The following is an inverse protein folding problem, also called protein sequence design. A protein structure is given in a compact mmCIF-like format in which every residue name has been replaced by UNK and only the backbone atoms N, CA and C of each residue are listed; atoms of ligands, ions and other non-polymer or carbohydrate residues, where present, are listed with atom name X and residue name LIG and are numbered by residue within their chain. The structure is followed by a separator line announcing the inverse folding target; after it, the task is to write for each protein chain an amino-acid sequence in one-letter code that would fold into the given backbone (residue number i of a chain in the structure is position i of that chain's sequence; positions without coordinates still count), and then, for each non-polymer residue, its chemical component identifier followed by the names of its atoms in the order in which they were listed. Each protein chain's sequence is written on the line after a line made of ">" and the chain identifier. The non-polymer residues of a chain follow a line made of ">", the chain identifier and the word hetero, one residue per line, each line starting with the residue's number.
data_IF_952537212256
#
_entry.id   IF_952537212256
#
_cell.length_a   1.000
_cell.length_b   1.000
_cell.length_c   1.000
_cell.angle_alpha   90.00
_cell.angle_beta   90.00
_cell.angle_gamma   90.00
#
_symmetry.space_group_name_H-M   'P 1'
#
loop_
_entity.id
_entity.type
_entity.pdbx_description
1 polymer ?
#
# COMPACT_ATOMS: atom_id res chain seq x y z
N UNK A 1 -12.54 5.64 5.61
CA UNK A 1 -13.72 4.53 6.37
C UNK A 1 -12.35 3.75 6.88
N UNK A 2 -12.74 3.05 7.65
CA UNK A 2 -12.12 2.21 9.26
C UNK A 2 -11.44 1.00 8.85
N UNK A 3 -10.46 0.49 8.66
CA UNK A 3 -9.52 -0.70 8.71
C UNK A 3 -10.01 -2.05 8.36
N UNK A 4 -10.80 -2.10 7.82
CA UNK A 4 -11.45 -3.55 7.54
C UNK A 4 -11.38 -3.83 5.88
N UNK A 5 -10.95 -4.55 5.49
CA UNK A 5 -10.97 -5.61 4.18
C UNK A 5 -11.25 -6.63 3.62
N UNK A 6 -12.14 -7.08 2.53
CA UNK A 6 -12.88 -7.62 2.50
C UNK A 6 -14.62 -7.36 2.25
N UNK A 7 -15.06 -8.64 2.43
CA UNK A 7 -16.32 -8.75 2.55
C UNK A 7 -16.84 -8.54 4.14
N UNK A 8 -17.54 -7.03 4.26
CA UNK A 8 -17.99 -6.92 5.93
C UNK A 8 -19.20 -6.13 5.62
N UNK A 9 -20.11 -6.47 6.84
CA UNK A 9 -21.48 -6.56 7.19
C UNK A 9 -21.33 -4.97 7.57
N UNK A 10 -22.49 -4.41 7.69
CA UNK A 10 -23.06 -2.90 8.04
C UNK A 10 -22.17 -2.52 9.80
N UNK A 11 -22.12 -3.66 10.39
CA UNK A 11 -21.03 -3.79 11.65
C UNK A 11 -20.23 -3.63 11.40
N UNK A 12 -19.49 -3.67 10.14
CA UNK A 12 -18.07 -4.20 10.55
C UNK A 12 -17.63 -5.19 10.49
N UNK A 13 -18.46 -6.34 10.43
CA UNK A 13 -18.05 -7.81 10.83
C UNK A 13 -17.42 -8.98 9.67
N UNK A 14 -16.61 -9.49 9.26
CA UNK A 14 -16.07 -9.84 8.58
C UNK A 14 -16.98 -10.82 8.19
N UNK A 15 -17.40 -11.32 6.56
CA UNK A 15 -17.97 -12.44 6.56
C UNK A 15 -16.90 -13.69 5.92
N UNK A 16 -17.51 -14.69 6.70
CA UNK A 16 -16.55 -15.94 6.09
C UNK A 16 -15.89 -16.14 4.73
N UNK A 17 -14.77 -16.25 4.42
CA UNK A 17 -14.09 -15.88 3.51
C UNK A 17 -13.30 -17.37 3.57
N UNK A 18 -13.70 -18.02 1.96
CA UNK A 18 -13.31 -20.00 1.81
C UNK A 18 -12.34 -20.03 0.98
N UNK A 19 -11.96 -18.83 -0.25
CA UNK A 19 -10.91 -19.02 -1.07
C UNK A 19 -10.29 -17.42 -1.61
N UNK A 20 -9.15 -17.43 -1.76
CA UNK A 20 -8.90 -16.46 -2.97
C UNK A 20 -7.76 -16.69 -3.84
N UNK A 21 -7.92 -16.81 -5.23
CA UNK A 21 -7.54 -16.62 -6.27
C UNK A 21 -6.87 -15.79 -7.13
N UNK A 22 -5.63 -15.70 -7.93
CA UNK A 22 -5.40 -14.34 -7.74
C UNK A 22 -4.33 -15.10 -9.16
N UNK A 23 -4.81 -15.03 -10.14
CA UNK A 23 -4.03 -14.75 -11.35
C UNK A 23 -3.44 -13.01 -11.87
N UNK A 24 -2.24 -13.01 -12.05
CA UNK A 24 -1.18 -12.07 -12.36
C UNK A 24 -1.13 -12.54 -13.62
N UNK A 25 -1.03 -11.36 -15.13
CA UNK A 25 -0.20 -11.33 -16.40
C UNK A 25 1.16 -10.26 -16.37
N UNK A 26 1.67 -10.06 -16.46
CA UNK A 26 3.04 -9.19 -16.53
C UNK A 26 3.38 -9.45 -17.62
N UNK A 27 3.17 -7.82 -18.04
CA UNK A 27 3.71 -8.01 -19.53
C UNK A 27 4.51 -6.49 -19.65
N UNK A 28 5.99 -6.41 -20.03
CA UNK A 28 6.82 -6.24 -19.01
C UNK A 28 6.68 -5.14 -17.70
N UNK A 29 6.43 -3.76 -17.98
CA UNK A 29 6.63 -3.25 -16.46
C UNK A 29 5.32 -2.85 -16.64
N UNK A 30 3.85 -4.12 -16.38
CA UNK A 30 2.45 -3.44 -16.34
C UNK A 30 1.89 -4.77 -15.96
N UNK A 31 1.65 -4.61 -14.63
CA UNK A 31 1.01 -6.26 -13.90
C UNK A 31 -0.62 -6.25 -14.68
N UNK A 32 -1.36 -7.08 -15.43
CA UNK A 32 -3.29 -7.07 -14.94
C UNK A 32 -3.26 -8.31 -13.96
N UNK A 33 -4.22 -7.99 -13.27
CA UNK A 33 -4.26 -9.16 -12.10
C UNK A 33 -6.20 -8.64 -12.44
N UNK A 34 -5.70 -10.19 -11.73
CA UNK A 34 -7.47 -10.77 -11.44
C UNK A 34 -7.66 -11.40 -10.51
N UNK A 35 -8.22 -11.10 -9.28
CA UNK A 35 -8.34 -11.32 -7.91
C UNK A 35 -10.04 -11.50 -7.81
N UNK A 36 -10.00 -13.10 -7.45
CA UNK A 36 -11.44 -13.71 -7.09
C UNK A 36 -11.45 -13.85 -5.36
N UNK A 37 -12.14 -13.89 -5.01
CA UNK A 37 -12.51 -13.82 -3.08
C UNK A 37 -14.02 -14.50 -3.18
N UNK A 38 -14.17 -15.88 -2.73
CA UNK A 38 -15.42 -16.70 -2.14
C UNK A 38 -15.62 -16.30 -0.46
N UNK A 39 -16.91 -15.95 -0.58
CA UNK A 39 -17.65 -15.53 0.27
C UNK A 39 -18.57 -16.58 0.35
N UNK A 40 -19.04 -17.39 2.09
CA UNK A 40 -20.41 -17.39 2.53
C UNK A 40 -20.57 -16.59 3.50
N UNK A 41 -22.08 -16.79 3.40
CA UNK A 41 -22.96 -16.43 4.92
C UNK A 41 -23.38 -17.76 5.65
N UNK A 42 -22.34 -17.96 6.71
CA UNK A 42 -23.00 -18.76 7.35
C UNK A 42 -23.68 -18.25 9.01
N UNK A 43 -24.39 -16.81 8.70
CA UNK A 43 -24.99 -16.62 9.72
C UNK A 43 -26.70 -17.24 9.02
N UNK A 44 -27.07 -17.45 10.58
CA UNK A 44 -28.61 -17.63 10.73
C UNK A 44 -29.60 -16.75 9.63
N UNK A 45 -29.28 -15.18 9.90
CA UNK A 45 -30.06 -14.10 8.95
C UNK A 45 -29.24 -14.00 7.89
N UNK A 46 -30.26 -12.91 7.21
CA UNK A 46 -29.54 -12.19 5.77
C UNK A 46 -28.23 -11.26 6.17
N UNK A 47 -27.42 -11.32 5.61
CA UNK A 47 -26.33 -9.90 5.82
C UNK A 47 -26.23 -9.15 4.75
N UNK A 48 -26.41 -7.63 4.67
CA UNK A 48 -25.90 -6.62 4.14
C UNK A 48 -24.19 -6.78 4.42
N UNK A 49 -23.86 -6.58 3.66
CA UNK A 49 -22.22 -6.68 3.25
C UNK A 49 -21.92 -5.68 2.10
N UNK A 50 -20.61 -5.29 2.03
CA UNK A 50 -19.79 -4.39 1.48
C UNK A 50 -18.61 -4.80 1.27
N UNK A 51 -17.78 -4.45 -0.09
CA UNK A 51 -16.51 -4.91 -0.29
C UNK A 51 -15.47 -4.32 -0.16
N UNK A 52 -14.36 -4.13 0.50
CA UNK A 52 -13.61 -3.39 0.70
C UNK A 52 -11.86 -3.59 0.02
N UNK A 53 -11.55 -3.14 -0.94
CA UNK A 53 -10.48 -3.72 -1.56
C UNK A 53 -9.40 -2.23 -1.36
N UNK A 54 -7.87 -2.59 -0.93
CA UNK A 54 -6.90 -1.39 -1.12
C UNK A 54 -6.16 -1.34 -2.48
N UNK A 55 -5.98 -0.65 -2.80
CA UNK A 55 -5.20 -0.83 -4.08
C UNK A 55 -3.85 0.54 -4.23
N UNK A 56 -2.89 0.21 -5.03
CA UNK A 56 -1.90 0.92 -4.75
C UNK A 56 -2.94 2.49 -6.02
N UNK A 57 -2.06 3.72 -5.72
CA UNK A 57 -2.37 4.90 -6.20
C UNK A 57 -2.42 5.19 -7.67
N UNK A 58 -1.10 4.07 -8.22
CA UNK A 58 -1.09 3.58 -9.69
C UNK A 58 -1.98 2.54 -10.22
N UNK A 59 -2.87 1.93 -9.34
CA UNK A 59 -4.31 0.99 -10.04
C UNK A 59 -4.74 1.84 -10.61
N UNK A 60 -5.74 0.84 -11.35
CA UNK A 60 -7.25 1.30 -12.11
C UNK A 60 -7.89 0.06 -12.56
N UNK A 61 -8.79 0.16 -11.09
CA UNK A 61 -9.80 -0.88 -11.90
C UNK A 61 -10.63 -0.53 -13.36
N UNK A 62 -10.76 -1.62 -13.48
CA UNK A 62 -11.50 -1.55 -15.10
C UNK A 62 -12.77 -2.91 -14.96
N UNK A 63 -12.65 -3.96 -14.37
CA UNK A 63 -13.84 -4.63 -14.06
C UNK A 63 -13.85 -5.09 -12.79
N UNK A 64 -15.15 -5.17 -12.43
CA UNK A 64 -15.96 -6.30 -11.19
C UNK A 64 -16.86 -6.78 -11.55
N UNK A 65 -17.50 -8.12 -10.76
CA UNK A 65 -18.07 -9.09 -11.26
C UNK A 65 -18.62 -9.63 -9.83
N UNK A 66 -19.54 -9.97 -9.40
CA UNK A 66 -20.24 -10.58 -8.12
C UNK A 66 -21.28 -11.86 -8.80
N UNK A 67 -20.58 -12.99 -8.51
CA UNK A 67 -21.90 -13.95 -8.78
C UNK A 67 -22.27 -14.47 -7.44
N UNK A 68 -23.92 -14.21 -7.46
CA UNK A 68 -24.41 -14.49 -5.99
C UNK A 68 -25.30 -14.99 -6.36
N UNK A 69 -25.47 -16.49 -5.76
CA UNK A 69 -26.83 -17.62 -5.87
C UNK A 69 -26.75 -17.59 -7.28
N UNK A 70 -25.49 -17.79 -8.21
CA UNK A 70 -26.05 -18.25 -9.39
C UNK A 70 -26.57 -17.22 -10.27
N UNK A 71 -26.60 -15.75 -10.01
CA UNK A 71 -26.82 -14.66 -10.74
C UNK A 71 -25.27 -14.04 -10.35
N UNK A 72 -25.00 -13.22 -12.05
CA UNK A 72 -24.00 -12.98 -12.31
C UNK A 72 -24.13 -11.38 -12.81
N UNK A 73 -23.91 -10.16 -11.47
CA UNK A 73 -23.59 -9.33 -11.53
C UNK A 73 -22.49 -8.58 -12.17
N UNK A 74 -22.62 -7.60 -12.96
CA UNK A 74 -20.85 -7.08 -13.73
C UNK A 74 -21.40 -5.92 -13.49
N UNK A 75 -20.25 -5.18 -13.06
CA UNK A 75 -20.19 -3.16 -12.61
C UNK A 75 -20.02 -3.09 -14.31
N UNK A 76 -21.23 -1.68 -14.32
CA UNK A 76 -20.56 -1.10 -15.60
C UNK A 76 -20.25 0.19 -15.09
N UNK A 77 -18.76 0.73 -15.91
CA UNK A 77 -18.06 1.83 -15.75
C UNK A 77 -19.26 2.94 -16.13
N UNK A 78 -19.32 4.20 -15.26
CA UNK A 78 -19.93 5.35 -15.45
C UNK A 78 -19.92 6.47 -15.12
N UNK A 79 -19.79 7.70 -15.53
CA UNK A 79 -19.22 9.03 -14.86
C UNK A 79 -19.23 8.84 -13.52
N UNK A 80 -19.04 9.63 -12.74
CA UNK A 80 -19.66 9.55 -11.37
C UNK A 80 -20.51 10.31 -11.13
N UNK A 81 -21.10 11.32 -11.87
CA UNK A 81 -22.30 12.08 -11.54
C UNK A 81 -23.63 11.15 -11.99
N UNK A 82 -23.17 10.77 -13.15
CA UNK A 82 -24.23 9.88 -13.81
C UNK A 82 -24.64 8.57 -12.87
N UNK A 83 -23.68 7.80 -12.28
CA UNK A 83 -23.64 6.62 -11.48
C UNK A 83 -24.90 7.04 -10.24
N UNK A 84 -24.25 7.81 -9.72
CA UNK A 84 -24.88 8.85 -8.35
C UNK A 84 -26.04 8.88 -8.80
N UNK A 85 -26.85 10.15 -9.94
CA UNK A 85 -28.23 9.98 -10.02
C UNK A 85 -29.00 8.79 -10.60
N UNK A 86 -28.40 7.60 -10.58
CA UNK A 86 -29.24 6.39 -11.40
C UNK A 86 -28.89 5.44 -10.11
N UNK A 87 -28.38 6.02 -9.51
CA UNK A 87 -28.60 4.77 -8.03
C UNK A 87 -29.80 5.62 -7.40
N UNK A 88 -29.63 7.11 -6.98
CA UNK A 88 -30.63 7.84 -6.22
C UNK A 88 -32.14 7.16 -7.30
N UNK A 89 -31.96 7.46 -8.17
CA UNK A 89 -33.03 7.26 -9.10
C UNK A 89 -33.55 5.29 -8.75
N UNK A 90 -32.69 4.86 -9.09
CA UNK A 90 -33.45 3.31 -8.28
C UNK A 90 -33.94 2.76 -7.60
N UNK A 91 -33.16 3.73 -6.39
CA UNK A 91 -33.48 3.30 -4.85
C UNK A 91 -34.73 4.33 -4.26
N UNK A 92 -35.17 5.29 -5.23
CA UNK A 92 -36.20 6.24 -5.48
C UNK A 92 -37.53 5.51 -5.61
N UNK A 93 -37.52 4.16 -6.88
CA UNK A 93 -38.74 3.52 -7.54
C UNK A 93 -38.72 1.96 -6.98
N UNK A 94 -38.01 1.80 -5.66
CA UNK A 94 -37.71 0.47 -4.46
C UNK A 94 -36.73 -0.90 -5.85
N UNK A 95 -35.84 0.09 -6.60
CA UNK A 95 -35.47 -1.03 -7.09
C UNK A 95 -34.23 -1.95 -6.40
N UNK A 96 -33.83 -3.04 -6.54
CA UNK A 96 -32.10 -3.33 -5.83
C UNK A 96 -31.06 -2.75 -7.42
N UNK A 97 -30.58 -1.54 -6.28
CA UNK A 97 -28.87 -0.72 -7.22
C UNK A 97 -27.67 -0.48 -6.30
N UNK A 98 -26.55 -1.07 -7.40
CA UNK A 98 -25.56 -1.20 -6.58
C UNK A 98 -24.53 -0.05 -6.88
N UNK A 99 -23.76 0.64 -6.34
CA UNK A 99 -23.17 1.72 -6.28
C UNK A 99 -21.68 1.66 -6.32
N UNK A 100 -20.49 1.92 -6.86
CA UNK A 100 -19.53 1.47 -6.81
C UNK A 100 -18.96 2.70 -7.09
N UNK A 101 -18.01 3.27 -6.03
CA UNK A 101 -17.08 4.63 -6.00
C UNK A 101 -15.72 4.63 -5.37
N UNK A 102 -14.79 5.27 -5.87
CA UNK A 102 -13.61 6.03 -5.07
C UNK A 102 -14.13 6.45 -3.68
N UNK A 103 -13.96 6.45 -2.56
CA UNK A 103 -13.63 6.60 -1.45
C UNK A 103 -13.24 8.25 -1.45
N UNK A 104 -14.00 9.12 -1.16
CA UNK A 104 -13.59 10.40 -1.59
C UNK A 104 -12.54 11.11 -0.49
N UNK A 105 -12.04 10.51 0.84
CA UNK A 105 -11.15 10.90 1.54
C UNK A 105 -9.91 9.96 1.37
N UNK A 106 -9.88 8.96 0.67
CA UNK A 106 -9.04 7.98 0.32
C UNK A 106 -8.98 7.19 -0.95
N UNK A 107 -8.00 7.86 -2.24
CA UNK A 107 -7.99 7.42 -3.43
C UNK A 107 -7.61 5.85 -3.69
N UNK A 108 -6.92 5.20 -2.56
CA UNK A 108 -6.19 3.72 -1.88
C UNK A 108 -7.51 2.48 -1.77
N UNK A 109 -8.37 3.33 -1.89
CA UNK A 109 -9.53 2.58 -0.97
C UNK A 109 -10.65 2.06 -2.33
N UNK A 110 -10.80 1.04 -2.91
CA UNK A 110 -12.23 0.78 -3.85
C UNK A 110 -12.72 -0.42 -2.88
N UNK A 111 -14.45 0.26 -2.96
CA UNK A 111 -15.72 -0.09 -2.30
C UNK A 111 -16.75 -0.57 -3.14
N UNK A 112 -17.37 -1.87 -2.76
CA UNK A 112 -18.58 -2.17 -3.44
C UNK A 112 -19.75 -2.42 -2.63
N UNK A 113 -20.81 -2.19 -2.71
CA UNK A 113 -21.81 -2.68 -1.70
C UNK A 113 -22.34 -4.22 -2.67
N UNK A 114 -22.55 -4.86 -2.32
CA UNK A 114 -22.53 -6.63 -2.39
C UNK A 114 -24.34 -6.94 -2.00
N UNK A 115 -25.04 -6.22 -1.14
CA UNK A 115 -26.32 -5.62 -0.97
C UNK A 115 -26.77 -7.62 0.09
N UNK A 116 -28.38 -7.98 0.45
CA UNK A 116 -28.45 -8.88 1.26
C UNK A 116 -28.01 -10.17 0.69
N UNK A 117 -27.08 -10.77 1.61
CA UNK A 117 -26.85 -11.88 1.61
C UNK A 117 -27.49 -13.35 2.28
N UNK A 118 -28.53 -13.86 2.11
CA UNK A 118 -29.33 -15.08 2.42
C UNK A 118 -28.30 -15.81 3.21
N UNK A 119 -28.88 -16.81 3.81
CA UNK A 119 -28.35 -17.53 4.97
C UNK A 119 -27.80 -18.59 4.30
N UNK A 120 -26.62 -19.66 4.09
CA UNK A 120 -25.93 -20.01 3.28
C UNK A 120 -25.47 -19.68 1.67
N UNK A 121 -25.95 -18.93 1.77
CA UNK A 121 -25.65 -17.97 0.15
C UNK A 121 -23.97 -17.78 0.16
N UNK A 122 -24.00 -17.91 -1.05
CA UNK A 122 -22.26 -18.17 -1.45
C UNK A 122 -21.97 -17.00 -2.44
N UNK A 123 -21.01 -16.27 -2.14
CA UNK A 123 -20.80 -15.34 -2.92
C UNK A 123 -19.30 -15.41 -3.83
N UNK A 124 -19.02 -15.17 -4.92
CA UNK A 124 -17.75 -15.03 -5.67
C UNK A 124 -17.46 -13.82 -6.07
N UNK A 125 -16.72 -12.78 -5.96
CA UNK A 125 -16.48 -11.71 -6.13
C UNK A 125 -15.14 -11.48 -6.61
N UNK A 126 -15.11 -11.27 -8.27
CA UNK A 126 -13.73 -11.08 -9.34
C UNK A 126 -13.61 -9.32 -9.47
N UNK A 127 -13.16 -8.70 -9.01
CA UNK A 127 -11.47 -7.80 -9.60
C UNK A 127 -10.49 -7.86 -9.92
N UNK A 128 -10.84 -6.84 -11.30
CA UNK A 128 -9.53 -6.78 -12.32
C UNK A 128 -9.06 -5.59 -12.20
N UNK A 129 -7.81 -5.25 -12.21
CA UNK A 129 -7.26 -3.90 -12.02
C UNK A 129 -5.65 -4.31 -13.09
N UNK A 130 -5.33 -3.03 -13.20
CA UNK A 130 -3.87 -2.85 -13.99
C UNK A 130 -3.40 -1.84 -13.30
N UNK A 131 -1.70 -2.09 -13.13
CA UNK A 131 -0.92 -1.32 -12.19
C UNK A 131 0.53 -1.85 -13.45
N UNK A 132 1.30 -0.16 -13.05
CA UNK A 132 2.32 0.09 -13.35
C UNK A 132 3.53 -0.60 -12.19
N UNK A 133 4.46 -1.45 -12.78
CA UNK A 133 5.36 -2.12 -11.37
C UNK A 133 6.49 -1.07 -11.55
N UNK A 134 6.95 -0.57 -9.86
CA UNK A 134 8.16 0.49 -10.15
C UNK A 134 9.41 -0.67 -10.14
N UNK A 135 10.31 -0.07 -10.68
CA UNK A 135 11.66 -0.97 -10.46
C UNK A 135 12.88 -0.31 -9.56
N UNK A 136 13.26 -1.13 -8.83
CA UNK A 136 14.24 -1.02 -7.77
C UNK A 136 15.31 -0.78 -8.18
N UNK A 137 16.18 -0.30 -7.15
CA UNK A 137 17.37 -0.07 -7.72
C UNK A 137 18.64 -0.72 -8.15
N UNK A 138 18.67 -2.19 -8.30
CA UNK A 138 19.18 -3.31 -8.17
C UNK A 138 18.81 -3.72 -9.64
N UNK A 139 17.75 -3.14 -9.66
CA UNK A 139 16.92 -3.86 -11.35
C UNK A 139 15.64 -4.55 -11.11
N UNK A 140 15.43 -4.89 -10.16
CA UNK A 140 14.00 -5.92 -9.75
C UNK A 140 12.77 -5.11 -10.05
N UNK A 141 11.80 -5.31 -10.74
CA UNK A 141 10.66 -5.22 -11.17
C UNK A 141 9.77 -5.63 -9.91
N UNK A 142 9.50 -4.72 -9.16
CA UNK A 142 8.83 -5.33 -8.07
C UNK A 142 6.75 -5.52 -8.16
N UNK A 143 6.46 -6.60 -7.59
CA UNK A 143 4.85 -6.81 -7.75
C UNK A 143 4.80 -7.00 -5.96
N UNK A 144 3.89 -6.38 -5.80
CA UNK A 144 3.57 -7.06 -4.20
C UNK A 144 1.74 -7.36 -4.36
N UNK A 145 1.24 -8.18 -3.05
CA UNK A 145 -0.21 -8.91 -3.04
C UNK A 145 -0.49 -8.46 -1.92
N UNK A 146 -1.55 -7.20 -1.64
CA UNK A 146 -0.99 -7.13 0.29
C UNK A 146 -2.04 -8.22 0.44
N UNK A 147 -1.51 -8.69 2.01
CA UNK A 147 -2.09 -9.35 3.07
C UNK A 147 -3.37 -8.99 3.43
N UNK A 148 -3.71 -7.87 3.25
CA UNK A 148 -4.63 -7.26 3.84
C UNK A 148 -6.16 -7.92 3.34
N UNK A 149 -6.03 -8.73 2.28
CA UNK A 149 -7.41 -9.37 1.73
C UNK A 149 -7.57 -10.64 2.55
N UNK A 150 -6.85 -10.87 3.59
CA UNK A 150 -7.11 -11.56 4.25
C UNK A 150 -8.02 -11.43 5.85
N UNK A 151 -8.70 -11.73 5.93
CA UNK A 151 -10.09 -10.93 6.89
C UNK A 151 -8.87 -11.01 8.43
N UNK A 152 -8.23 -11.83 8.52
CA UNK A 152 -7.42 -11.56 9.88
C UNK A 152 -6.51 -10.59 9.68
N UNK A 153 -6.06 -9.81 8.35
CA UNK A 153 -4.70 -9.48 8.90
C UNK A 153 -5.38 -7.92 8.52
N UNK A 154 -5.68 -7.36 9.91
CA UNK A 154 -5.84 -6.07 10.02
C UNK A 154 -4.63 -5.48 9.68
N UNK A 155 -4.07 -3.91 8.89
CA UNK A 155 -3.25 -3.35 8.98
C UNK A 155 -3.49 -2.91 10.85
N UNK A 156 -2.37 -3.53 11.51
CA UNK A 156 -3.17 -3.08 13.24
C UNK A 156 -2.11 -2.07 13.22
N UNK A 157 -3.12 -0.48 12.66
CA UNK A 157 -2.49 0.84 13.01
C UNK A 157 -3.40 1.32 14.25
N UNK A 158 -4.38 1.06 14.45
CA UNK A 158 -5.78 1.73 15.50
C UNK A 158 -6.72 0.39 16.49
N UNK A 159 -6.32 0.87 17.28
CA UNK A 159 -7.66 -0.10 18.19
C UNK A 159 -8.64 1.19 18.84
N UNK A 160 -9.36 1.57 18.44
CA UNK A 160 -10.67 2.43 18.34
C UNK A 160 -10.70 2.77 20.52
N UNK A 161 -11.03 3.27 20.74
CA UNK A 161 -11.91 4.04 22.10
C UNK A 161 -13.23 3.69 21.67
N UNK A 162 -13.60 2.19 21.81
CA UNK A 162 -14.99 1.80 22.51
C UNK A 162 -14.92 1.11 23.03
N UNK A 163 -15.71 0.82 24.39
CA UNK A 163 -15.89 -0.04 25.37
C UNK A 163 -16.68 -1.18 24.69
N UNK A 164 -16.44 -2.29 23.74
CA UNK A 164 -16.87 -3.73 23.56
C UNK A 164 -15.69 -4.55 23.15
N UNK A 165 -15.64 -5.68 23.95
CA UNK A 165 -14.86 -7.08 23.68
C UNK A 165 -14.88 -7.48 22.84
N UNK A 166 -14.63 -7.63 21.57
CA UNK A 166 -14.32 -7.82 20.27
C UNK A 166 -12.75 -8.95 20.49
N UNK A 167 -13.03 -9.76 21.08
CA UNK A 167 -12.09 -11.00 20.88
C UNK A 167 -11.95 -11.42 19.49
N UNK A 168 -11.24 -11.00 18.42
CA UNK A 168 -10.86 -12.03 17.45
C UNK A 168 -10.49 -13.58 17.96
N UNK A 169 -11.59 -14.76 17.38
CA UNK A 169 -10.97 -15.79 17.72
C UNK A 169 -9.78 -16.12 17.31
N UNK A 170 -9.34 -16.68 18.68
CA UNK A 170 -7.81 -17.34 18.45
C UNK A 170 -7.52 -18.21 18.14
N UNK A 171 -8.02 -18.50 16.73
CA UNK A 171 -7.60 -19.85 16.06
C UNK A 171 -6.08 -20.12 15.98
N UNK A 172 -5.93 -21.37 16.48
CA UNK A 172 -4.26 -21.29 16.26
C UNK A 172 -3.80 -21.10 15.08
N UNK A 173 -2.83 -20.76 14.18
CA UNK A 173 -2.08 -20.45 12.99
C UNK A 173 -1.92 -22.07 12.25
N UNK A 174 -2.65 -22.80 12.38
CA UNK A 174 -2.60 -24.19 12.38
C UNK A 174 -3.81 -24.78 11.11
N UNK A 175 -5.11 -23.87 11.05
CA UNK A 175 -5.83 -24.12 9.83
C UNK A 175 -6.48 -23.04 9.78
N UNK A 176 -6.09 -22.17 8.27
CA UNK A 176 -6.78 -20.84 7.61
C UNK A 176 -8.44 -21.60 7.39
N UNK A 177 -8.99 -21.34 7.30
CA UNK A 177 -10.47 -21.61 6.80
C UNK A 177 -10.63 -21.01 5.71
N UNK A 178 -9.27 -21.05 5.07
CA UNK A 178 -9.58 -20.50 3.37
C UNK A 178 -8.48 -20.31 2.46
N UNK A 179 -8.43 -21.16 1.63
CA UNK A 179 -7.09 -21.45 0.78
C UNK A 179 -6.79 -20.20 0.16
N UNK A 180 -5.21 -20.15 -0.10
CA UNK A 180 -5.00 -18.86 -1.19
C UNK A 180 -4.20 -19.79 -2.23
N UNK A 181 -4.68 -19.30 -3.14
CA UNK A 181 -4.06 -19.66 -4.86
C UNK A 181 -3.55 -18.38 -5.43
N UNK A 182 -1.88 -18.14 -6.21
CA UNK A 182 -1.11 -17.45 -7.00
C UNK A 182 -1.08 -17.52 -7.82
N UNK A 183 -1.20 -17.32 -9.03
CA UNK A 183 -0.57 -17.58 -10.55
C UNK A 183 0.10 -16.80 -11.09
N UNK A 184 1.60 -16.76 -11.45
CA UNK A 184 2.00 -15.68 -12.40
C UNK A 184 2.33 -16.06 -13.14
N UNK A 185 1.56 -15.19 -14.17
CA UNK A 185 2.35 -15.47 -16.10
C UNK A 185 2.92 -14.64 -16.66
N UNK A 186 4.10 -14.28 -16.77
CA UNK A 186 5.18 -13.01 -16.86
C UNK A 186 6.15 -13.58 -18.27
N UNK A 187 5.89 -12.30 -18.92
CA UNK A 187 6.42 -11.75 -20.74
C UNK A 187 7.23 -10.91 -20.23
N UNK A 188 8.23 -10.99 -21.09
CA UNK A 188 9.24 -9.81 -22.14
C UNK A 188 9.50 -9.74 -23.52
N UNK A 189 9.94 -8.56 -23.81
CA UNK A 189 10.89 -8.92 -24.95
C UNK A 189 11.97 -9.07 -24.81
N UNK A 190 12.31 -9.18 -23.48
CA UNK A 190 14.06 -9.61 -23.48
C UNK A 190 14.10 -10.73 -22.16
N UNK A 191 15.13 -11.67 -22.45
CA UNK A 191 14.94 -12.86 -21.29
C UNK A 191 14.94 -12.79 -19.64
N UNK A 192 14.11 -13.46 -19.51
CA UNK A 192 13.75 -13.68 -17.46
C UNK A 192 15.00 -13.85 -17.47
N UNK A 193 15.72 -13.35 -16.56
CA UNK A 193 17.32 -13.91 -15.28
C UNK A 193 16.41 -14.55 -14.52
N UNK A 194 15.42 -13.84 -13.67
CA UNK A 194 15.24 -14.89 -12.37
C UNK A 194 13.70 -14.13 -12.07
N UNK A 195 12.91 -15.15 -11.07
CA UNK A 195 11.95 -14.30 -10.43
C UNK A 195 12.17 -14.75 -8.74
N UNK A 196 11.96 -14.22 -7.85
CA UNK A 196 12.18 -14.18 -6.63
C UNK A 196 11.09 -13.62 -5.82
N UNK A 197 10.68 -14.30 -4.28
CA UNK A 197 9.81 -14.08 -3.68
C UNK A 197 9.90 -13.56 -1.96
N UNK A 198 9.64 -13.24 -1.39
CA UNK A 198 9.38 -12.78 0.19
C UNK A 198 9.15 -14.80 0.55
N UNK A 199 8.29 -15.68 -0.52
CA UNK A 199 7.26 -16.25 0.00
C UNK A 199 7.80 -17.26 -0.92
N UNK A 200 7.64 -18.83 -0.46
CA UNK A 200 7.91 -20.31 -1.40
C UNK A 200 7.29 -19.98 -2.67
N UNK A 201 7.47 -20.09 -3.71
CA UNK A 201 7.10 -20.57 -5.27
C UNK A 201 7.92 -21.86 -4.92
N UNK A 202 6.74 -22.29 -6.19
CA UNK A 202 6.46 -23.80 -7.34
C UNK A 202 8.25 -23.59 -8.21
N UNK A 203 8.52 -24.36 -8.40
CA UNK A 203 9.86 -24.06 -9.62
C UNK A 203 9.08 -23.13 -10.86
N UNK A 204 10.03 -22.26 -11.11
CA UNK A 204 9.38 -21.28 -12.38
C UNK A 204 10.02 -21.55 -13.68
N UNK A 205 8.83 -22.24 -14.13
CA UNK A 205 8.44 -22.48 -15.73
C UNK A 205 8.59 -22.09 -16.79
N UNK A 206 10.24 -21.63 -17.66
CA UNK A 206 10.10 -21.07 -18.77
C UNK A 206 8.76 -21.28 -19.74
N UNK A 207 8.23 -20.50 -20.56
CA UNK A 207 7.28 -21.26 -21.44
C UNK A 207 8.10 -20.94 -22.50
N UNK A 208 9.36 -20.58 -23.25
CA UNK A 208 9.82 -20.12 -24.19
C UNK A 208 11.52 -20.54 -24.21
N UNK A 209 11.92 -20.87 -24.79
CA UNK A 209 13.83 -21.42 -24.68
C UNK A 209 14.29 -19.96 -25.10
N UNK A 210 13.84 -19.07 -25.43
CA UNK A 210 14.54 -18.27 -25.17
C UNK A 210 14.47 -16.80 -23.83
N UNK A 211 13.71 -17.53 -22.95
CA UNK A 211 12.96 -17.43 -21.48
C UNK A 211 12.40 -15.73 -21.59
N UNK A 212 11.69 -15.57 -22.43
CA UNK A 212 11.15 -14.32 -22.87
C UNK A 212 9.60 -14.71 -22.09
N UNK A 213 9.50 -15.69 -21.84
CA UNK A 213 7.77 -16.18 -21.16
C UNK A 213 8.30 -17.21 -19.58
N UNK A 214 7.61 -16.78 -18.91
CA UNK A 214 7.42 -17.67 -17.34
C UNK A 214 6.13 -17.22 -16.67
N UNK A 215 6.39 -18.82 -16.16
CA UNK A 215 5.52 -19.13 -15.25
C UNK A 215 5.53 -19.45 -14.00
N UNK A 216 4.84 -18.87 -12.69
CA UNK A 216 5.08 -19.02 -11.30
C UNK A 216 3.97 -19.31 -10.57
N UNK A 217 3.73 -20.04 -9.60
CA UNK A 217 2.71 -20.21 -8.52
C UNK A 217 3.35 -20.17 -7.49
N UNK A 218 2.41 -19.67 -6.01
CA UNK A 218 2.46 -19.38 -5.24
C UNK A 218 2.74 -21.05 -4.52
N UNK A 219 3.23 -21.41 -3.39
CA UNK A 219 3.86 -22.64 -2.92
C UNK A 219 2.55 -23.19 -2.05
N UNK A 220 1.73 -24.14 -2.12
CA UNK A 220 0.87 -24.75 -1.67
C UNK A 220 1.08 -24.83 0.46
N UNK A 221 0.18 -24.43 0.96
CA UNK A 221 -0.24 -24.20 2.43
C UNK A 221 0.54 -22.55 2.82
N UNK A 222 0.68 -22.04 2.18
CA UNK A 222 0.56 -20.35 2.37
C UNK A 222 0.11 -19.91 3.03
N UNK A 223 0.47 -18.69 4.04
CA UNK A 223 -0.50 -18.76 4.83
C UNK A 223 -1.08 -17.25 5.22
N UNK A 224 -0.72 -16.34 3.62
CA UNK A 224 -0.74 -14.91 4.02
C UNK A 224 -0.87 -14.14 4.97
N UNK A 225 0.14 -14.39 5.49
CA UNK A 225 0.44 -13.93 7.32
C UNK A 225 1.54 -12.71 6.99
N UNK A 226 1.62 -12.37 5.41
CA UNK A 226 2.63 -10.88 5.07
C UNK A 226 2.24 -11.09 3.82
N UNK A 227 2.44 -9.95 2.81
CA UNK A 227 2.25 -9.48 1.68
C UNK A 227 3.07 -10.62 0.84
N UNK A 228 2.44 -10.70 -0.31
CA UNK A 228 3.39 -11.44 -1.24
C UNK A 228 4.23 -10.78 -1.67
N UNK A 229 5.69 -10.99 -2.13
CA UNK A 229 5.74 -9.96 -2.90
C UNK A 229 6.75 -10.51 -4.28
N UNK A 230 6.54 -10.44 -5.39
CA UNK A 230 7.16 -11.04 -6.44
C UNK A 230 8.30 -9.90 -6.95
N UNK A 231 9.78 -10.29 -7.01
CA UNK A 231 10.49 -9.08 -7.59
C UNK A 231 11.31 -9.97 -8.53
N UNK A 232 10.72 -9.64 -9.99
CA UNK A 232 11.30 -10.13 -11.44
C UNK A 232 12.34 -9.37 -12.25
N UNK A 233 13.89 -10.11 -12.52
CA UNK A 233 15.21 -9.58 -12.92
C UNK A 233 14.84 -9.88 -14.52
N UNK A 234 14.99 -8.70 -15.31
CA UNK A 234 14.99 -8.59 -16.75
C UNK A 234 16.25 -8.70 -16.91
N UNK A 235 16.90 -9.46 -18.33
CA UNK A 235 17.88 -9.54 -18.52
C UNK A 235 18.96 -7.95 -19.06
N UNK A 236 17.95 -7.21 -19.50
CA UNK A 236 17.98 -5.86 -20.18
C UNK A 236 17.06 -4.69 -19.73
N UNK A 237 17.08 -4.83 -18.41
CA UNK A 237 16.11 -3.93 -17.92
C UNK A 237 16.10 -2.41 -18.53
N UNK A 238 17.75 -1.85 -18.30
CA UNK A 238 18.14 -0.57 -18.63
C UNK A 238 17.85 -0.18 -19.82
N UNK A 239 17.71 -1.09 -21.01
CA UNK A 239 17.39 -0.98 -22.70
C UNK A 239 16.34 -0.38 -22.88
N UNK A 240 16.14 0.83 -23.57
CA UNK A 240 14.75 1.48 -24.13
C UNK A 240 13.87 0.29 -24.67
N UNK A 241 12.39 0.48 -24.27
CA UNK A 241 11.48 -0.68 -24.82
C UNK A 241 10.64 -0.09 -25.12
N UNK A 242 9.71 -0.58 -26.15
CA UNK A 242 8.34 0.06 -27.05
C UNK A 242 7.37 -1.27 -27.06
N UNK A 243 6.37 -1.64 -26.03
CA UNK A 243 5.23 -1.85 -25.56
C UNK A 243 4.44 -1.66 -27.03
N UNK A 244 3.64 -2.35 -27.77
CA UNK A 244 2.49 -1.97 -28.56
C UNK A 244 1.09 -2.75 -28.21
N UNK A 245 0.30 -1.82 -27.83
CA UNK A 245 -0.69 -2.51 -27.96
C UNK A 245 -2.41 -2.54 -29.15
N UNK A 246 -2.58 -3.44 -29.72
CA UNK A 246 -2.94 -3.03 -30.90
C UNK A 246 -4.88 -2.72 -30.70
N UNK A 247 -5.38 -1.65 -31.33
CA UNK A 247 -6.70 -1.47 -31.03
C UNK A 247 -7.76 -2.50 -31.21
N UNK A 248 -8.86 -2.59 -30.98
CA UNK A 248 -9.48 -3.42 -30.90
C UNK A 248 -10.72 -3.73 -32.31
N UNK A 249 -10.24 -4.33 -33.28
CA UNK A 249 -10.98 -4.23 -34.44
C UNK A 249 -12.90 -3.86 -34.27
N UNK A 250 -13.15 -4.47 -33.46
CA UNK A 250 -15.03 -4.52 -32.80
C UNK A 250 -15.22 -2.43 -32.74
N UNK A 251 -14.10 -2.06 -31.87
CA UNK A 251 -14.17 -0.70 -31.59
C UNK A 251 -14.31 0.33 -33.18
N UNK A 252 -14.87 1.74 -32.71
CA UNK A 252 -15.06 2.52 -33.99
C UNK A 252 -13.05 3.37 -34.14
N UNK A 253 -12.63 2.99 -35.16
CA UNK A 253 -11.37 4.30 -35.46
C UNK A 253 -11.49 5.20 -35.34
N UNK A 254 -10.21 5.74 -35.12
CA UNK A 254 -10.36 6.77 -33.98
C UNK A 254 -11.16 6.87 -32.50
N UNK A 255 -10.81 5.88 -32.03
CA UNK A 255 -11.15 6.22 -30.83
C UNK A 255 -10.05 5.09 -29.82
N UNK A 256 -9.60 5.86 -28.51
CA UNK A 256 -8.68 4.84 -28.15
C UNK A 256 -9.02 3.73 -27.69
N UNK A 257 -9.79 3.01 -28.13
CA UNK A 257 -9.67 1.14 -27.79
C UNK A 257 -9.62 1.23 -29.39
N UNK A 258 -9.99 1.46 -30.57
CA UNK A 258 -9.97 1.08 -31.75
C UNK A 258 -8.10 1.59 -32.23
N UNK A 259 -7.76 2.28 -31.56
CA UNK A 259 -6.33 3.09 -31.94
C UNK A 259 -5.19 2.15 -31.60
N UNK A 260 -4.02 1.85 -31.90
CA UNK A 260 -2.81 1.14 -31.29
C UNK A 260 -2.67 2.02 -30.14
N UNK A 261 -1.96 1.38 -29.19
CA UNK A 261 -1.47 1.95 -28.52
C UNK A 261 -0.02 1.43 -27.96
N UNK A 262 1.07 3.14 -27.51
CA UNK A 262 2.36 2.70 -27.56
C UNK A 262 2.95 3.00 -26.13
N UNK A 263 3.56 2.02 -25.84
CA UNK A 263 4.33 2.35 -24.19
C UNK A 263 5.59 2.66 -24.36
N UNK A 264 6.13 3.71 -23.51
CA UNK A 264 8.09 3.45 -23.75
C UNK A 264 8.49 3.46 -22.82
N UNK A 265 9.14 2.97 -22.28
CA UNK A 265 9.75 2.56 -21.41
C UNK A 265 11.05 2.84 -21.01
N UNK A 266 11.51 3.66 -20.90
CA UNK A 266 13.32 3.58 -20.15
C UNK A 266 13.65 3.94 -18.94
N UNK A 267 14.38 3.37 -18.14
CA UNK A 267 15.19 2.73 -17.01
C UNK A 267 16.54 3.06 -17.17
N UNK A 268 17.15 3.92 -17.87
CA UNK A 268 19.08 4.09 -18.07
C UNK A 268 19.95 3.62 -16.44
N UNK A 269 20.95 2.63 -16.56
CA UNK A 269 21.57 2.93 -15.46
C UNK A 269 23.00 3.84 -15.40
N UNK A 270 22.52 5.14 -14.90
CA UNK A 270 23.00 6.21 -15.06
C UNK A 270 24.08 6.00 -13.73
N UNK A 271 25.55 5.67 -14.30
CA UNK A 271 26.45 5.31 -12.91
C UNK A 271 26.93 6.96 -12.09
N UNK A 272 26.35 6.50 -10.66
CA UNK A 272 26.93 7.64 -9.81
C UNK A 272 28.11 7.90 -10.10
N UNK A 273 28.36 9.31 -9.95
CA UNK A 273 29.70 10.00 -9.63
C UNK A 273 30.06 9.29 -8.36
N UNK A 274 31.14 9.09 -8.42
CA UNK A 274 31.94 8.64 -6.63
C UNK A 274 32.14 9.46 -6.49
N UNK A 275 31.80 11.02 -6.48
CA UNK A 275 32.24 12.38 -5.81
C UNK A 275 31.02 13.30 -5.01
N UNK A 276 29.75 12.60 -5.05
CA UNK A 276 28.89 12.98 -4.02
C UNK A 276 28.36 12.25 -2.90
N UNK A 277 29.55 11.98 -2.19
CA UNK A 277 29.32 12.32 -0.91
C UNK A 277 28.17 13.00 -0.16
N UNK A 278 26.95 12.00 -0.09
CA UNK A 278 25.92 12.66 -0.12
C UNK A 278 25.56 13.59 1.59
N UNK A 279 26.25 14.42 1.15
CA UNK A 279 25.97 15.95 1.85
C UNK A 279 24.36 16.30 2.40
N UNK A 280 23.85 15.84 2.80
CA UNK A 280 22.27 16.33 2.89
C UNK A 280 21.75 16.60 4.28
N UNK A 281 20.88 17.21 3.97
CA UNK A 281 20.11 17.64 5.64
C UNK A 281 18.61 16.62 5.64
N UNK A 282 19.22 15.96 7.08
CA UNK A 282 18.28 14.55 7.18
C UNK A 282 17.24 15.54 8.86
N UNK A 283 16.05 15.36 8.00
CA UNK A 283 14.88 16.15 9.27
C UNK A 283 14.34 14.75 9.70
N UNK A 284 14.48 14.10 10.75
CA UNK A 284 13.47 13.56 11.21
C UNK A 284 11.52 13.92 11.90
N UNK A 285 10.81 13.50 11.15
CA UNK A 285 9.75 13.94 12.51
C UNK A 285 9.36 12.38 13.13
N UNK A 286 9.15 12.41 14.51
CA UNK A 286 8.65 11.61 15.35
C UNK A 286 7.66 11.51 15.62
N UNK A 287 6.47 11.32 15.63
CA UNK A 287 5.08 11.15 15.84
C UNK A 287 5.07 10.58 17.75
N UNK A 288 4.65 11.26 18.84
CA UNK A 288 4.55 11.35 20.00
C UNK A 288 2.88 11.52 20.11
N UNK A 289 2.13 11.73 19.32
CA UNK A 289 0.79 11.12 19.76
C UNK A 289 0.29 9.98 20.98
N UNK A 290 -0.68 10.34 21.34
CA UNK A 290 -1.29 8.67 21.84
C UNK A 290 -1.42 7.70 21.12
N UNK A 291 -1.74 7.40 20.34
CA UNK A 291 -1.71 6.04 19.87
C UNK A 291 -0.18 5.20 19.64
N UNK A 292 0.90 5.86 19.83
CA UNK A 292 2.13 5.67 19.57
C UNK A 292 2.59 4.80 21.06
N UNK A 293 1.49 5.75 22.56
CA UNK A 293 1.94 4.56 23.65
C UNK A 293 0.94 3.19 23.20
N UNK A 294 0.46 2.83 21.79
CA UNK A 294 0.08 1.20 22.05
C UNK A 294 1.21 0.40 21.79
N UNK A 295 0.94 -1.16 22.47
CA UNK A 295 1.85 -2.04 21.94
C UNK A 295 1.91 -2.41 20.61
N UNK A 296 3.12 -2.89 20.21
CA UNK A 296 3.14 -3.50 18.56
C UNK A 296 2.31 -5.07 18.55
N UNK A 297 1.97 -5.65 19.61
CA UNK A 297 1.18 -6.78 19.33
C UNK A 297 0.36 -7.20 20.55
N UNK A 298 -0.64 -8.27 20.15
CA UNK A 298 -1.55 -8.29 21.77
C UNK A 298 -1.32 -9.13 22.70
N UNK A 299 0.45 -9.53 22.57
CA UNK A 299 0.73 -10.52 23.41
C UNK A 299 1.47 -9.83 24.83
N UNK A 300 1.14 -10.21 25.96
CA UNK A 300 1.73 -9.50 26.88
C UNK A 300 3.10 -9.84 27.29
N UNK A 301 3.55 -7.97 27.45
CA UNK A 301 5.14 -7.54 27.41
C UNK A 301 5.65 -7.44 25.94
N UNK A 302 4.79 -6.95 24.74
CA UNK A 302 5.54 -6.36 23.64
C UNK A 302 5.80 -4.55 23.88
N UNK A 303 6.85 -4.79 23.17
CA UNK A 303 7.26 -3.41 22.62
C UNK A 303 6.06 -2.18 22.52
N UNK A 304 6.46 -0.72 23.06
CA UNK A 304 5.39 -0.32 22.46
C UNK A 304 5.92 0.31 21.58
N UNK A 305 4.79 1.00 20.48
CA UNK A 305 5.53 1.45 18.91
C UNK A 305 6.54 2.82 19.05
N UNK A 306 6.13 3.48 20.23
CA UNK A 306 6.64 4.50 20.77
C UNK A 306 8.38 4.30 21.00
N UNK A 307 8.75 3.06 21.69
CA UNK A 307 10.12 2.31 21.91
C UNK A 307 10.69 2.02 20.63
N UNK A 308 9.85 1.42 19.57
CA UNK A 308 10.70 0.80 18.74
C UNK A 308 10.90 1.65 17.30
N UNK A 309 10.29 2.82 17.45
CA UNK A 309 10.45 4.32 16.54
C UNK A 309 12.02 5.02 17.04
N UNK A 310 11.95 4.88 18.77
CA UNK A 310 13.00 5.26 19.27
C UNK A 310 14.47 4.37 18.36
N UNK A 311 14.30 3.01 18.84
CA UNK A 311 15.17 2.26 18.46
C UNK A 311 15.67 2.28 16.86
N UNK A 312 14.54 2.80 15.82
CA UNK A 312 14.75 2.73 14.58
C UNK A 312 15.54 4.11 14.25
N UNK A 313 14.82 5.21 15.12
CA UNK A 313 15.76 6.75 14.73
C UNK A 313 17.51 6.60 15.18
N UNK A 314 17.35 6.35 16.35
CA UNK A 314 18.80 5.65 16.86
C UNK A 314 19.68 4.99 15.82
N UNK A 315 19.11 3.67 15.20
CA UNK A 315 19.74 3.30 14.15
C UNK A 315 20.20 4.35 13.16
N UNK A 316 19.35 4.90 12.64
CA UNK A 316 19.51 6.39 11.67
C UNK A 316 20.32 7.17 11.92
N UNK A 317 20.12 7.49 12.94
CA UNK A 317 21.27 8.39 13.13
C UNK A 317 22.59 8.07 13.29
N UNK A 318 23.02 6.80 13.69
CA UNK A 318 24.57 6.48 13.85
C UNK A 318 24.96 5.90 12.55
N UNK A 319 23.71 5.75 11.02
CA UNK A 319 24.21 5.40 10.10
C UNK A 319 24.45 6.62 9.02
N UNK A 320 24.08 7.81 9.59
CA UNK A 320 24.13 9.35 8.98
C UNK A 320 25.53 9.50 7.95
N UNK A 321 25.32 9.98 7.10
CA UNK A 321 26.68 9.85 6.29
C UNK A 321 27.39 11.11 6.78
N UNK A 322 29.12 11.34 6.87
CA UNK A 322 29.96 12.31 7.69
C UNK A 322 29.22 13.18 6.50
N UNK A 323 29.08 14.70 7.51
CA UNK A 323 29.11 15.86 6.83
C UNK A 323 28.65 15.82 6.62
N UNK A 324 26.98 15.46 6.73
CA UNK A 324 25.40 16.08 6.54
C UNK A 324 25.10 17.00 7.82
N UNK A 325 24.11 17.44 8.02
CA UNK A 325 23.45 17.65 8.71
C UNK A 325 22.18 17.66 9.01
N UNK A 326 21.80 17.21 10.13
CA UNK A 326 20.12 16.79 10.67
C UNK A 326 19.57 17.74 11.50
N UNK A 327 18.06 17.00 12.01
CA UNK A 327 16.94 17.50 13.19
C UNK A 327 16.17 16.53 13.01
N UNK A 328 15.40 16.70 14.07
CA UNK A 328 14.90 15.58 14.86
C UNK A 328 13.66 16.83 15.84
N UNK A 329 12.07 16.50 15.04
CA UNK A 329 11.23 16.77 15.55
C UNK A 329 10.30 15.98 16.59
N UNK A 330 9.56 15.97 17.57
CA UNK A 330 8.49 15.93 17.85
C UNK A 330 7.42 16.28 17.89
N UNK A 331 6.02 15.41 17.26
CA UNK A 331 5.28 15.86 16.87
C UNK A 331 3.59 15.42 17.19
N UNK A 332 2.67 15.93 18.17
CA UNK A 332 1.48 15.86 18.06
C UNK A 332 0.52 16.69 17.83
N UNK A 333 -0.46 16.98 19.31
CA UNK A 333 -1.02 17.93 19.10
C UNK A 333 -0.10 19.28 19.26
N UNK A 334 0.81 19.31 19.15
CA UNK A 334 1.87 20.33 19.52
C UNK A 334 3.58 19.51 19.00
N UNK A 335 4.43 20.53 18.49
CA UNK A 335 5.90 19.68 18.07
C UNK A 335 6.94 20.75 18.87
N UNK A 336 7.90 19.90 19.01
CA UNK A 336 9.42 20.41 19.63
C UNK A 336 9.91 19.98 18.78
N UNK A 337 11.04 20.81 18.33
CA UNK A 337 12.28 21.09 17.56
C UNK A 337 13.81 20.63 18.92
N UNK A 338 14.54 19.94 18.26
CA UNK A 338 15.81 19.07 19.12
C UNK A 338 16.69 20.66 19.03
N UNK A 339 16.81 20.94 17.68
CA UNK A 339 17.66 22.09 17.64
C UNK A 339 16.98 22.80 17.02
N UNK A 340 17.24 24.36 17.60
CA UNK A 340 16.37 25.61 16.55
C UNK A 340 16.74 25.28 14.92
N UNK A 341 18.09 25.22 14.51
CA UNK A 341 18.03 25.20 13.14
C UNK A 341 19.05 23.90 12.82
N UNK A 342 18.82 23.21 11.80
CA UNK A 342 19.82 21.83 11.41
C UNK A 342 21.42 21.70 11.94
N UNK A 343 21.70 20.89 12.60
CA UNK A 343 22.99 21.00 12.74
C UNK A 343 24.13 19.37 12.45
N UNK A 344 25.01 20.51 12.41
CA UNK A 344 25.76 19.27 11.34
C UNK A 344 26.52 18.12 12.57
N UNK A 345 26.59 17.18 11.29
CA UNK A 345 26.65 15.47 12.01
C UNK A 345 27.96 15.38 12.93
N UNK A 346 28.11 15.59 14.10
CA UNK A 346 28.81 15.48 14.64
C UNK A 346 29.17 14.40 16.18
N UNK A 347 30.04 13.50 16.63
CA UNK A 347 29.91 13.02 17.77
C UNK A 347 28.82 13.77 18.40
N UNK A 348 29.54 14.65 19.26
CA UNK A 348 28.47 15.68 20.46
C UNK A 348 27.31 15.92 20.05
N UNK A 349 27.02 16.43 18.79
CA UNK A 349 25.68 16.64 18.28
C UNK A 349 25.00 15.20 18.40
N UNK A 350 25.29 14.57 18.14
CA UNK A 350 24.77 12.69 17.86
C UNK A 350 24.31 12.12 19.10
N UNK A 351 25.65 12.79 19.98
CA UNK A 351 25.29 11.92 21.43
C UNK A 351 24.18 12.15 22.33
N UNK A 352 23.92 13.73 21.99
CA UNK A 352 23.01 14.64 22.59
C UNK A 352 21.62 14.49 22.28
N UNK A 353 21.58 14.19 20.60
CA UNK A 353 20.50 13.74 20.28
C UNK A 353 19.61 12.19 20.39
N UNK A 354 20.73 11.59 20.38
CA UNK A 354 20.35 9.81 21.42
C UNK A 354 19.84 10.10 22.56
N UNK A 355 20.51 10.54 23.42
CA UNK A 355 20.26 10.75 24.98
C UNK A 355 18.50 11.61 24.91
N UNK A 356 18.30 12.31 24.04
CA UNK A 356 16.97 12.92 24.50
C UNK A 356 15.82 12.23 23.03
N UNK A 357 16.20 11.45 22.34
CA UNK A 357 15.52 10.16 21.74
C UNK A 357 15.25 9.19 22.84
N UNK A 358 15.95 8.61 24.03
CA UNK A 358 15.50 7.86 24.67
C UNK A 358 14.48 8.28 25.98
N UNK A 359 15.04 9.84 25.73
CA UNK A 359 13.70 10.38 26.93
C UNK A 359 12.10 10.93 25.98
N UNK A 360 12.32 10.17 24.88
CA UNK A 360 10.85 10.72 24.15
C UNK A 360 9.83 9.51 24.95
N UNK A 361 8.81 10.09 24.63
CA UNK A 361 7.17 9.75 25.49
C UNK A 361 6.50 9.76 24.36
N UNK A 362 4.94 9.45 24.14
CA UNK A 362 3.77 9.40 23.07
C UNK A 362 2.91 9.99 24.21
N UNK A 363 3.47 12.01 24.38
CA UNK A 363 2.61 12.30 25.44
C UNK A 363 2.27 13.48 24.75
N UNK A 364 2.14 13.92 23.38
CA UNK A 364 1.88 14.96 22.79
C UNK A 364 0.20 14.85 22.37
N UNK A 365 -0.69 14.19 22.71
CA UNK A 365 -1.93 14.16 22.21
C UNK A 365 -2.59 13.69 21.09
N UNK A 366 -2.86 14.46 19.89
CA UNK A 366 -3.10 14.28 18.60
C UNK A 366 -2.26 14.06 18.11
N UNK A 367 -2.29 14.31 16.21
CA UNK A 367 -1.09 14.17 15.73
C UNK A 367 -1.63 15.04 14.17
N UNK A 368 -1.28 16.25 15.05
CA UNK A 368 -0.66 17.51 13.83
C UNK A 368 0.26 17.29 13.24
N UNK A 369 0.44 16.92 11.73
CA UNK A 369 1.79 16.68 11.33
C UNK A 369 1.64 18.56 10.28
N UNK A 370 0.97 18.75 9.87
CA UNK A 370 1.34 20.23 9.38
C UNK A 370 1.96 21.31 9.47
N UNK A 371 1.59 21.56 11.08
CA UNK A 371 2.71 22.76 11.86
C UNK A 371 4.32 22.56 11.68
N UNK A 372 4.54 21.60 12.06
CA UNK A 372 6.01 21.34 12.07
C UNK A 372 6.84 21.26 10.67
N UNK A 373 5.95 20.35 9.49
CA UNK A 373 6.24 20.53 8.24
C UNK A 373 6.11 22.18 7.47
N UNK A 374 5.40 22.92 7.61
CA UNK A 374 5.16 24.18 7.85
C UNK A 374 6.70 25.25 7.80
N UNK A 375 6.83 24.67 9.54
CA UNK A 375 8.27 25.63 10.00
C UNK A 375 9.56 24.82 9.54
N UNK A 376 9.41 23.36 8.93
CA UNK A 376 10.43 23.20 8.04
C UNK A 376 10.90 23.68 6.96
N UNK A 377 9.70 23.80 6.05
CA UNK A 377 9.78 24.50 5.20
C UNK A 377 9.72 26.10 4.59
N UNK A 378 9.60 26.61 5.92
CA UNK A 378 10.53 27.90 5.87
C UNK A 378 11.57 28.31 6.62
N UNK A 379 12.16 27.34 7.37
CA UNK A 379 13.79 27.50 7.30
C UNK A 379 14.43 27.10 5.64
N UNK A 380 16.00 28.42 6.20
CA UNK A 380 16.75 28.87 4.23
C UNK A 380 17.33 27.06 4.57
N UNK A 381 17.86 27.12 3.19
CA UNK A 381 17.72 25.71 3.06
C UNK A 381 19.80 25.89 3.23
N UNK A 382 20.04 24.68 3.59
CA UNK A 382 21.45 24.29 3.92
C UNK A 382 22.25 24.45 2.32
N UNK A 383 23.52 25.25 1.51
CA UNK A 383 23.95 25.35 0.31
C UNK A 383 24.54 24.12 0.19
N UNK A 384 24.13 23.07 -0.88
CA UNK A 384 25.16 21.45 -1.30
C UNK A 384 24.46 20.78 -0.70
N UNK A 385 23.61 20.93 0.81
CA UNK A 385 22.97 19.89 1.10
C UNK A 385 21.05 19.92 0.95
N UNK A 386 21.03 18.95 0.06
CA UNK A 386 19.13 18.94 0.01
C UNK A 386 18.83 18.30 0.93
N UNK A 387 17.51 18.64 1.26
CA UNK A 387 16.78 18.19 2.37
C UNK A 387 15.88 16.58 2.00
N UNK A 388 16.11 16.15 2.88
CA UNK A 388 15.54 14.61 3.38
C UNK A 388 14.21 14.46 4.38
N UNK A 389 13.39 14.16 4.04
CA UNK A 389 12.23 14.37 5.50
C UNK A 389 11.78 13.34 5.61
N UNK A 390 12.08 12.58 6.92
CA UNK A 390 11.96 11.32 7.15
C UNK A 390 10.51 11.08 8.24
N UNK A 391 9.56 10.57 8.02
CA UNK A 391 8.36 10.80 9.21
C UNK A 391 7.91 9.45 9.83
N UNK A 392 8.12 9.12 10.82
CA UNK A 392 7.67 7.78 12.03
C UNK A 392 6.47 8.45 12.31
N UNK A 393 5.55 7.64 12.12
CA UNK A 393 3.56 7.55 12.48
C UNK A 393 3.68 6.51 12.62
N UNK A 394 2.11 6.03 13.60
CA UNK A 394 1.39 4.84 13.34
C UNK A 394 0.34 5.18 12.37
N UNK A 395 0.08 6.38 11.54
CA UNK A 395 -0.73 6.18 10.41
C UNK A 395 -2.16 7.02 10.77
N UNK A 396 -2.31 7.36 12.04
CA UNK A 396 -3.45 8.28 12.42
C UNK A 396 -3.15 10.09 11.93
N UNK A 397 -2.82 10.62 10.86
CA UNK A 397 -3.12 11.83 10.31
C UNK A 397 -4.17 12.24 10.25
N UNK A 398 -4.36 13.47 10.79
CA UNK A 398 -5.84 13.92 10.38
C UNK A 398 -5.48 14.92 9.19
N UNK A 399 -6.31 15.16 8.53
CA UNK A 399 -6.27 16.45 6.84
C UNK A 399 -4.97 15.71 5.93
N UNK A 400 -5.15 14.70 5.94
CA UNK A 400 -3.93 13.84 4.58
C UNK A 400 -3.32 14.87 3.16
N UNK A 401 -5.27 15.64 2.98
CA UNK A 401 -5.02 16.77 1.50
C UNK A 401 -4.19 17.67 1.74
N UNK A 402 -4.66 18.68 3.04
CA UNK A 402 -3.69 19.51 3.29
C UNK A 402 -1.89 19.90 3.78
N UNK A 403 -2.24 18.28 4.04
CA UNK A 403 -0.51 17.59 4.15
C UNK A 403 0.12 17.65 3.02
N UNK A 404 -0.55 16.62 2.07
CA UNK A 404 -0.06 16.53 0.58
C UNK A 404 -0.09 17.46 -0.08
N UNK A 405 -0.67 18.70 0.01
CA UNK A 405 -0.62 19.64 -0.72
C UNK A 405 0.56 20.47 -0.37
N UNK A 406 0.71 20.61 0.90
CA UNK A 406 1.80 21.38 1.63
C UNK A 406 3.10 20.92 1.16
N UNK A 407 3.39 19.68 0.98
CA UNK A 407 4.45 19.16 0.92
C UNK A 407 4.66 19.10 -0.80
N UNK A 408 3.53 18.96 -1.73
CA UNK A 408 3.54 19.09 -2.88
C UNK A 408 4.03 20.19 -3.61
N UNK A 409 3.68 21.44 -2.56
CA UNK A 409 3.85 22.81 -3.01
C UNK A 409 5.52 23.32 -2.41
N UNK A 410 6.03 22.59 -2.26
CA UNK A 410 7.31 22.53 -1.51
C UNK A 410 8.74 21.78 -1.98
N UNK A 411 8.11 20.93 -2.90
CA UNK A 411 8.83 19.92 -3.56
C UNK A 411 10.31 20.30 -4.52
N UNK A 412 10.32 21.63 -4.64
CA UNK A 412 11.38 22.61 -4.92
C UNK A 412 12.34 22.30 -3.76
N UNK A 413 12.21 22.75 -2.84
CA UNK A 413 13.01 22.08 -1.45
C UNK A 413 13.70 20.86 -0.43
N UNK A 414 12.96 19.78 -1.91
CA UNK A 414 13.58 18.48 -0.62
C UNK A 414 13.67 17.88 -2.07
N UNK A 415 14.28 16.66 -1.70
CA UNK A 415 14.47 15.51 -2.49
C UNK A 415 13.39 14.66 -1.86
N UNK A 416 12.55 14.00 -2.90
CA UNK A 416 11.55 13.17 -2.93
C UNK A 416 11.53 11.60 -2.26
N UNK A 417 12.11 11.59 -0.55
CA UNK A 417 11.78 10.42 0.09
C UNK A 417 11.04 10.38 1.43
N UNK A 418 9.78 11.10 1.19
CA UNK A 418 8.76 10.67 2.57
C UNK A 418 8.68 9.52 2.63
N UNK A 419 10.02 8.51 3.30
CA UNK A 419 9.53 7.32 3.69
C UNK A 419 9.20 7.28 5.25
N UNK A 420 7.54 7.08 5.23
CA UNK A 420 6.82 7.05 6.13
C UNK A 420 7.24 5.78 6.62
N UNK A 421 7.88 5.45 7.76
CA UNK A 421 8.47 4.29 8.86
C UNK A 421 7.35 4.29 9.78
N UNK A 422 6.56 3.25 9.77
CA UNK A 422 5.43 2.70 10.51
C UNK A 422 6.16 2.09 11.96
N UNK A 423 5.79 2.07 12.68
CA UNK A 423 6.07 1.36 14.31
C UNK A 423 5.63 -0.06 13.87
N UNK A 424 6.04 -0.61 13.29
CA UNK A 424 5.34 -2.05 12.71
C UNK A 424 6.39 -2.42 11.18
N UNK A 425 7.73 -2.83 11.02
CA UNK A 425 8.59 -2.15 10.69
C UNK A 425 8.50 -2.79 9.22
N UNK A 426 8.13 -2.25 7.76
CA UNK A 426 8.30 -2.75 6.59
C UNK A 426 8.94 -1.76 6.13
N UNK A 427 10.48 -1.24 5.58
CA UNK A 427 10.23 -0.37 4.99
C UNK A 427 10.23 -0.14 3.01
N UNK A 428 8.99 0.35 3.52
CA UNK A 428 8.29 0.37 1.72
C UNK A 428 9.70 1.33 1.12
N UNK A 429 10.44 0.84 0.11
CA UNK A 429 11.02 1.55 -0.88
C UNK A 429 10.73 2.25 -2.47
#
# INVERSE_FOLDING_TARGET
>A
MEGSCGLITLQKKPVALKSISVTLSIHEFVACVSATLNYENEEKVPLEASFVFPMDEDSAVYSFEALVDGKKIVAELQDKMEAQHKYEDALSQGQEAYLLEEDSDSRDVFCCNVGNLQPGSKVELTLRYVQELPLDADGALRYVLPAILNPRYHLSGRLEDSCLDIKAPLVPLEELPYTLSMVATISSQHGIQRVHSNCPLSAVEFLADDKTSAQVSLAEGHKFDRDVELLIYYREVHSPRVSVERGMLEKKPDSLMGDPSVMVSFYPDIPEDEASVTCGEFVFLMDCSGSMQCPMNNQNQSQSRIEAAQETLILLLKSLPIGCYFNIYQFGSSYKEFFPESVKYTQQTMEEAVNRVKLMRADLGGTEILAPLQNIYRKPSIPGHPLQLFVFTDGEVTDTFSVIKEVQSNSNKHRYELKVISAGVTILQ
#
